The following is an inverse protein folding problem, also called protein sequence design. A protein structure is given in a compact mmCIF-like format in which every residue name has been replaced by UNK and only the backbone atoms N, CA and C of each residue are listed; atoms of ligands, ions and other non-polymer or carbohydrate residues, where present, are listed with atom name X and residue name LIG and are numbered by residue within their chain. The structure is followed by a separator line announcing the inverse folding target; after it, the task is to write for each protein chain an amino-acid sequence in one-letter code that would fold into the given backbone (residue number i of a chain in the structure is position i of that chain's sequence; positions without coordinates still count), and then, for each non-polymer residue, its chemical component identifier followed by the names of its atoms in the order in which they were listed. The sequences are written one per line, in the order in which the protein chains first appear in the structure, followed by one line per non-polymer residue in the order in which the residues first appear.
data_IF_019812432133
#
_entry.id   IF_019812432133
#
_cell.length_a   1.000
_cell.length_b   1.000
_cell.length_c   1.000
_cell.angle_alpha   90.00
_cell.angle_beta   90.00
_cell.angle_gamma   90.00
#
_symmetry.space_group_name_H-M   'P 1'
#
loop_
_entity.id
_entity.type
_entity.pdbx_description
1 polymer ?
#
# COMPACT_ATOMS: atom_id res chain seq x y z
N UNK A 1 -48.94 -40.13 -17.30
CA UNK A 1 -50.11 -39.60 -16.08
C UNK A 1 -51.03 -38.14 -16.51
N UNK A 2 -51.76 -38.69 -16.51
CA UNK A 2 -53.07 -37.45 -17.12
C UNK A 2 -52.70 -35.96 -16.14
N UNK A 3 -52.62 -35.02 -16.18
CA UNK A 3 -52.07 -33.54 -15.42
C UNK A 3 -53.32 -33.98 -14.61
N UNK A 4 -52.93 -33.74 -13.14
CA UNK A 4 -54.14 -33.66 -11.89
C UNK A 4 -54.74 -32.00 -12.33
N UNK A 5 -55.95 -32.33 -12.41
CA UNK A 5 -56.58 -30.53 -12.49
C UNK A 5 -56.84 -30.29 -10.60
N UNK A 6 -55.66 -29.93 -9.98
CA UNK A 6 -56.22 -29.26 -8.84
C UNK A 6 -57.16 -27.83 -8.37
N UNK A 7 -57.65 -27.66 -9.86
CA UNK A 7 -58.95 -27.05 -9.32
C UNK A 7 -59.98 -27.25 -8.99
N UNK A 8 -59.96 -28.64 -10.20
CA UNK A 8 -61.66 -29.30 -10.44
C UNK A 8 -61.35 -30.32 -8.99
N UNK A 9 -60.52 -30.54 -8.33
CA UNK A 9 -60.24 -31.38 -7.36
C UNK A 9 -60.95 -30.33 -5.91
N UNK A 10 -60.28 -29.21 -6.16
CA UNK A 10 -59.97 -28.06 -4.56
C UNK A 10 -62.16 -28.02 -4.74
N UNK A 11 -62.61 -27.43 -6.03
CA UNK A 11 -63.89 -27.21 -6.11
C UNK A 11 -64.36 -28.11 -5.46
N UNK A 12 -64.47 -29.20 -5.80
CA UNK A 12 -64.99 -30.97 -5.22
C UNK A 12 -65.14 -30.86 -4.04
N UNK A 13 -64.01 -30.93 -3.21
CA UNK A 13 -63.76 -30.85 -1.88
C UNK A 13 -64.42 -30.24 -1.09
N UNK A 14 -64.20 -28.61 -1.49
CA UNK A 14 -64.72 -27.51 -1.03
C UNK A 14 -66.70 -27.49 -1.01
N UNK A 15 -67.20 -28.41 -1.94
CA UNK A 15 -68.33 -28.11 -2.46
C UNK A 15 -68.97 -29.37 -1.52
N UNK A 16 -68.25 -30.43 -1.40
CA UNK A 16 -68.42 -31.57 -0.17
C UNK A 16 -68.25 -31.23 1.23
N UNK A 17 -67.41 -30.32 1.72
CA UNK A 17 -66.99 -29.88 2.91
C UNK A 17 -67.87 -28.77 3.68
N UNK A 18 -68.72 -28.33 3.29
CA UNK A 18 -69.93 -27.57 2.76
C UNK A 18 -71.17 -27.88 3.77
N UNK A 19 -71.21 -29.44 3.52
CA UNK A 19 -72.25 -30.16 4.26
C UNK A 19 -72.28 -31.46 4.89
N UNK A 20 -70.90 -30.40 5.74
CA UNK A 20 -70.63 -30.75 7.32
C UNK A 20 -70.34 -32.32 7.34
N UNK A 21 -69.92 -32.56 6.63
CA UNK A 21 -70.39 -34.50 6.13
C UNK A 21 -68.61 -34.91 6.54
N UNK A 22 -68.58 -35.60 8.27
CA UNK A 22 -67.32 -36.35 8.82
C UNK A 22 -67.57 -37.67 8.30
N UNK A 23 -68.34 -38.32 7.97
CA UNK A 23 -68.45 -40.04 7.33
C UNK A 23 -69.95 -40.20 7.38
N UNK A 24 -69.58 -41.73 7.33
CA UNK A 24 -71.43 -42.34 7.24
C UNK A 24 -71.49 -42.17 8.38
N UNK A 25 -71.48 -41.73 9.46
CA UNK A 25 -72.44 -42.12 10.87
C UNK A 25 -73.14 -40.71 11.63
N UNK A 26 -73.42 -39.84 10.55
CA UNK A 26 -75.15 -39.13 10.44
C UNK A 26 -75.64 -39.17 9.78
N UNK A 27 -77.28 -39.82 10.03
CA UNK A 27 -78.33 -39.74 10.00
C UNK A 27 -79.28 -38.77 9.10
N UNK A 28 -78.30 -38.78 8.13
CA UNK A 28 -79.19 -37.50 6.58
C UNK A 28 -79.61 -38.03 5.28
N UNK A 29 -80.70 -37.63 5.60
CA UNK A 29 -81.39 -38.22 4.11
C UNK A 29 -81.15 -38.33 2.53
N UNK A 30 -80.96 -39.69 2.21
CA UNK A 30 -79.96 -40.14 1.47
C UNK A 30 -80.09 -39.58 0.00
N UNK A 31 -80.48 -38.71 -1.00
CA UNK A 31 -80.95 -38.37 -2.08
C UNK A 31 -80.27 -37.10 -2.39
N UNK A 32 -80.01 -36.06 -1.87
CA UNK A 32 -78.89 -34.79 -1.84
C UNK A 32 -77.48 -35.46 -1.22
N UNK A 33 -77.16 -36.30 -0.48
CA UNK A 33 -75.93 -36.19 -0.33
C UNK A 33 -75.41 -37.52 -1.43
N UNK A 34 -75.77 -37.97 -1.96
CA UNK A 34 -75.67 -39.07 -3.31
C UNK A 34 -75.37 -38.58 -4.20
N UNK A 35 -75.26 -37.19 -4.54
CA UNK A 35 -75.42 -35.88 -5.99
C UNK A 35 -73.83 -35.64 -5.52
N UNK A 36 -73.46 -35.31 -4.23
CA UNK A 36 -72.33 -34.51 -3.75
C UNK A 36 -71.29 -35.00 -3.55
N UNK A 37 -71.68 -36.58 -2.70
CA UNK A 37 -70.52 -37.56 -2.72
C UNK A 37 -70.74 -38.15 -4.26
N UNK A 38 -71.05 -38.38 -5.17
CA UNK A 38 -71.03 -38.96 -6.11
C UNK A 38 -70.21 -38.01 -7.13
N UNK A 39 -70.67 -36.71 -6.96
CA UNK A 39 -69.94 -36.15 -7.94
C UNK A 39 -67.68 -36.04 -7.41
N UNK A 40 -67.85 -36.22 -5.83
CA UNK A 40 -66.67 -36.07 -5.26
C UNK A 40 -65.84 -37.30 -5.56
N UNK A 41 -66.52 -38.52 -5.36
CA UNK A 41 -65.69 -39.88 -6.22
C UNK A 41 -65.60 -39.20 -7.55
N UNK A 42 -66.04 -39.41 -8.42
CA UNK A 42 -66.24 -39.14 -9.61
C UNK A 42 -64.73 -38.33 -10.42
N UNK A 43 -64.51 -37.00 -9.32
CA UNK A 43 -63.64 -36.61 -9.09
C UNK A 43 -62.57 -36.87 -8.70
N UNK A 44 -62.44 -37.45 -7.55
CA UNK A 44 -61.39 -38.39 -6.53
C UNK A 44 -61.36 -39.90 -6.46
N UNK A 45 -61.47 -40.09 -7.11
CA UNK A 45 -60.91 -41.47 -8.25
C UNK A 45 -59.90 -42.66 -7.00
N UNK A 46 -59.88 -43.54 -6.60
CA UNK A 46 -58.81 -44.16 -6.01
C UNK A 46 -57.06 -43.81 -7.01
N UNK A 47 -57.56 -43.63 -7.92
CA UNK A 47 -56.26 -43.65 -9.07
C UNK A 47 -55.74 -41.83 -8.60
N UNK A 48 -56.40 -41.10 -8.86
CA UNK A 48 -56.28 -39.92 -8.43
C UNK A 48 -55.84 -39.84 -6.89
N UNK A 49 -56.29 -40.41 -6.20
CA UNK A 49 -55.66 -40.32 -4.63
C UNK A 49 -54.53 -40.95 -4.67
N UNK A 50 -54.24 -41.67 -4.99
CA UNK A 50 -52.54 -42.40 -5.27
C UNK A 50 -51.71 -41.51 -5.69
N UNK A 51 -52.39 -41.12 -7.20
CA UNK A 51 -51.17 -39.90 -7.53
C UNK A 51 -51.00 -38.75 -6.67
N UNK A 52 -51.86 -38.33 -6.33
CA UNK A 52 -51.47 -37.60 -5.25
C UNK A 52 -50.73 -37.76 -3.81
N UNK A 53 -50.87 -38.96 -3.69
CA UNK A 53 -49.91 -39.65 -2.28
C UNK A 53 -48.49 -39.57 -3.13
N UNK A 54 -48.33 -40.21 -4.42
CA UNK A 54 -46.90 -40.27 -5.19
C UNK A 54 -46.65 -38.91 -5.25
N UNK A 55 -47.01 -37.96 -5.40
CA UNK A 55 -47.08 -36.28 -5.84
C UNK A 55 -46.23 -35.89 -4.50
N UNK A 56 -46.83 -36.20 -3.12
CA UNK A 56 -46.96 -35.71 -2.05
C UNK A 56 -45.34 -36.25 -1.59
N UNK A 57 -44.96 -37.79 -1.89
CA UNK A 57 -44.14 -38.09 -1.59
C UNK A 57 -42.33 -37.68 -2.22
N UNK A 58 -43.12 -37.21 -3.56
CA UNK A 58 -41.66 -36.76 -4.47
C UNK A 58 -41.86 -35.61 -4.12
N UNK A 59 -42.65 -34.52 -3.69
CA UNK A 59 -42.19 -33.18 -3.06
C UNK A 59 -41.51 -33.16 -1.29
N UNK A 60 -42.27 -34.39 -0.46
CA UNK A 60 -40.94 -34.42 0.63
C UNK A 60 -39.64 -34.66 0.15
N UNK A 61 -39.82 -35.81 -0.58
CA UNK A 61 -37.87 -35.70 -1.39
C UNK A 61 -37.36 -34.92 -1.58
N UNK A 62 -38.20 -33.86 -2.38
CA UNK A 62 -37.46 -32.67 -2.77
C UNK A 62 -37.61 -31.81 -1.79
N UNK A 63 -38.05 -31.55 -0.68
CA UNK A 63 -37.97 -30.50 0.35
C UNK A 63 -36.80 -31.39 1.37
N UNK A 64 -36.53 -32.23 1.70
CA UNK A 64 -35.60 -33.05 1.88
C UNK A 64 -34.08 -32.78 1.57
N UNK A 65 -34.28 -32.62 -0.19
CA UNK A 65 -32.71 -32.62 -0.61
C UNK A 65 -32.87 -30.85 -0.55
N UNK A 66 -33.83 -30.04 -0.46
CA UNK A 66 -33.13 -28.80 -0.43
C UNK A 66 -32.98 -28.70 1.06
N UNK A 67 -33.56 -28.80 1.85
CA UNK A 67 -32.96 -28.31 3.40
C UNK A 67 -31.20 -29.11 3.59
N UNK A 68 -31.20 -30.24 2.68
CA UNK A 68 -29.15 -30.01 2.93
C UNK A 68 -28.27 -29.30 1.89
N UNK A 69 -29.19 -29.00 0.72
CA UNK A 69 -28.66 -27.72 0.07
C UNK A 69 -28.40 -26.48 1.11
N UNK A 70 -29.89 -25.99 1.61
CA UNK A 70 -29.40 -24.81 2.50
C UNK A 70 -28.25 -25.22 3.50
N UNK A 71 -28.62 -26.06 4.28
CA UNK A 71 -26.89 -26.62 5.44
C UNK A 71 -25.84 -26.89 4.66
N UNK A 72 -25.94 -27.07 3.40
CA UNK A 72 -24.71 -27.37 3.12
C UNK A 72 -23.99 -25.83 2.42
N UNK A 73 -25.22 -24.51 2.07
CA UNK A 73 -24.62 -23.31 1.77
C UNK A 73 -24.63 -22.24 2.77
N UNK A 74 -25.26 -22.82 3.50
CA UNK A 74 -24.72 -22.11 5.23
C UNK A 74 -23.52 -22.10 6.02
N UNK A 75 -22.92 -23.70 5.49
CA UNK A 75 -22.30 -24.02 6.25
C UNK A 75 -20.65 -23.53 5.37
N UNK A 76 -20.48 -23.70 3.64
CA UNK A 76 -19.51 -22.49 2.79
C UNK A 76 -19.85 -21.13 3.61
N UNK A 77 -21.05 -20.72 3.49
CA UNK A 77 -21.36 -19.11 4.13
C UNK A 77 -20.44 -18.35 4.97
N UNK A 78 -20.41 -19.59 6.26
CA UNK A 78 -19.61 -19.46 7.51
C UNK A 78 -18.31 -19.42 7.33
N UNK A 79 -18.00 -20.65 6.35
CA UNK A 79 -16.64 -20.91 5.70
C UNK A 79 -15.80 -19.84 4.55
N UNK A 80 -16.24 -19.50 3.91
CA UNK A 80 -15.80 -18.14 3.12
C UNK A 80 -15.68 -16.90 4.13
N UNK A 81 -16.81 -16.41 5.18
CA UNK A 81 -16.42 -15.32 5.96
C UNK A 81 -15.04 -15.30 7.11
N UNK A 82 -15.41 -16.67 7.72
CA UNK A 82 -13.73 -16.79 8.13
C UNK A 82 -12.96 -16.44 7.24
N UNK A 83 -12.67 -17.30 5.85
CA UNK A 83 -11.95 -17.00 5.02
C UNK A 83 -11.36 -15.50 4.95
N UNK A 84 -12.64 -14.74 4.43
CA UNK A 84 -12.54 -13.49 4.09
C UNK A 84 -12.01 -12.66 5.64
N UNK A 85 -12.50 -13.36 6.61
CA UNK A 85 -11.86 -12.36 7.75
C UNK A 85 -10.12 -12.73 8.57
N UNK A 86 -9.82 -13.91 8.02
CA UNK A 86 -8.87 -13.76 8.42
C UNK A 86 -7.85 -13.63 6.88
N UNK A 87 -8.70 -13.06 5.71
CA UNK A 87 -7.64 -12.69 4.78
C UNK A 87 -7.39 -11.33 5.37
N UNK A 88 -8.57 -10.13 5.51
CA UNK A 88 -9.02 -9.15 5.90
C UNK A 88 -7.59 -8.66 7.17
N UNK A 89 -7.32 -9.62 7.69
CA UNK A 89 -6.49 -9.34 9.15
C UNK A 89 -5.07 -9.43 8.64
N UNK A 90 -4.77 -10.20 7.30
CA UNK A 90 -3.69 -10.65 6.62
C UNK A 90 -3.21 -9.24 5.99
N UNK A 91 -4.32 -8.45 5.22
CA UNK A 91 -3.97 -7.43 4.66
C UNK A 91 -3.90 -6.73 5.81
N UNK A 92 -4.14 -6.36 6.55
CA UNK A 92 -4.19 -4.73 7.55
C UNK A 92 -2.51 -5.06 8.08
N UNK A 93 -2.50 -6.40 8.39
CA UNK A 93 -0.80 -6.72 8.69
C UNK A 93 0.21 -6.30 7.36
N UNK A 94 -0.32 -6.53 6.88
CA UNK A 94 1.00 -6.15 5.43
C UNK A 94 1.05 -4.30 5.06
N UNK A 95 -0.16 -4.21 4.89
CA UNK A 95 -0.74 -2.67 5.55
C UNK A 95 0.48 -2.53 6.19
N UNK A 96 0.42 -2.48 7.48
CA UNK A 96 0.98 -1.75 8.55
C UNK A 96 2.10 -2.18 8.02
N UNK A 97 2.57 -2.80 7.75
CA UNK A 97 4.70 -3.23 7.55
C UNK A 97 4.81 -2.84 6.67
N UNK A 98 3.77 -2.13 5.26
CA UNK A 98 4.41 -1.51 4.04
C UNK A 98 5.08 -0.18 4.19
N UNK A 99 5.94 0.13 3.56
CA UNK A 99 7.08 1.46 3.20
C UNK A 99 6.02 2.93 3.13
N UNK A 100 6.36 3.84 3.93
CA UNK A 100 5.79 5.05 4.12
C UNK A 100 5.44 5.50 2.62
N UNK A 101 4.45 6.27 2.53
CA UNK A 101 4.27 7.28 0.86
C UNK A 101 5.58 7.48 0.04
N UNK A 102 6.23 8.71 1.43
CA UNK A 102 7.31 9.45 1.30
C UNK A 102 8.33 9.11 0.62
N UNK A 103 8.34 7.31 1.16
CA UNK A 103 9.40 6.45 -0.11
C UNK A 103 9.18 6.08 -1.62
N UNK A 104 7.80 6.23 -2.26
CA UNK A 104 7.37 6.32 -3.23
C UNK A 104 8.11 7.63 -3.88
N UNK A 105 7.91 8.83 -3.31
CA UNK A 105 8.79 10.00 -4.11
C UNK A 105 10.23 9.68 -4.10
N UNK A 106 10.69 8.87 -3.09
CA UNK A 106 12.43 9.22 -3.37
C UNK A 106 12.18 7.37 -4.53
N UNK A 107 11.35 6.64 -4.54
CA UNK A 107 11.74 5.85 -5.75
C UNK A 107 11.54 6.35 -7.05
N UNK A 108 9.90 7.38 -7.14
CA UNK A 108 10.54 8.29 -8.34
C UNK A 108 11.34 8.96 -8.64
N UNK A 109 12.11 10.05 -8.12
CA UNK A 109 13.44 10.57 -8.40
C UNK A 109 14.35 9.79 -8.03
N UNK A 110 14.51 8.79 -7.55
CA UNK A 110 15.84 7.63 -7.82
C UNK A 110 15.68 7.11 -9.76
N UNK A 111 14.25 7.20 -10.07
CA UNK A 111 13.91 6.50 -11.09
C UNK A 111 14.10 7.76 -12.31
N UNK A 112 13.81 8.99 -11.95
CA UNK A 112 13.67 9.95 -13.18
C UNK A 112 14.99 10.79 -13.05
N UNK A 113 15.56 11.37 -12.12
CA UNK A 113 16.77 12.24 -12.22
C UNK A 113 17.68 11.77 -13.13
N UNK A 114 18.67 12.31 -13.19
CA UNK A 114 19.93 12.52 -13.76
C UNK A 114 21.00 11.91 -13.28
N UNK A 115 21.29 11.07 -14.11
CA UNK A 115 22.47 9.75 -12.84
C UNK A 115 23.72 10.19 -13.15
N UNK A 116 23.86 11.81 -13.21
CA UNK A 116 24.99 12.35 -13.42
C UNK A 116 26.77 11.38 -14.11
N UNK A 117 26.11 10.95 -15.19
CA UNK A 117 27.10 9.72 -15.73
C UNK A 117 27.88 9.03 -14.96
N UNK A 118 27.01 8.38 -14.02
CA UNK A 118 27.04 7.05 -12.71
C UNK A 118 26.23 6.20 -12.44
N UNK A 119 26.76 4.90 -12.86
CA UNK A 119 25.47 3.68 -12.51
C UNK A 119 24.82 4.76 -11.40
N UNK A 120 25.73 4.23 -10.00
CA UNK A 120 25.22 4.02 -8.66
C UNK A 120 25.38 5.44 -8.36
N UNK A 121 24.32 6.47 -8.41
CA UNK A 121 25.04 8.22 -7.78
C UNK A 121 24.47 8.15 -6.60
N UNK A 122 25.63 8.68 -6.04
CA UNK A 122 25.28 8.88 -4.38
C UNK A 122 25.31 10.44 -3.94
N UNK A 123 24.43 11.11 -4.05
CA UNK A 123 24.39 12.65 -4.21
C UNK A 123 24.74 13.00 -2.70
N UNK A 124 26.02 14.11 -2.89
CA UNK A 124 26.72 14.43 -1.25
C UNK A 124 26.94 15.68 -1.87
N UNK A 125 26.41 16.43 -0.64
CA UNK A 125 26.38 17.74 -0.07
C UNK A 125 28.02 17.98 0.76
N UNK A 126 28.94 18.89 0.09
CA UNK A 126 30.01 19.26 0.33
C UNK A 126 29.89 20.94 0.96
N UNK A 127 31.00 20.99 1.62
CA UNK A 127 30.97 22.65 2.32
C UNK A 127 32.22 22.95 1.76
N UNK A 128 32.88 23.74 1.61
CA UNK A 128 34.35 24.57 1.42
C UNK A 128 35.00 25.15 3.16
N UNK A 129 36.07 23.75 3.41
CA UNK A 129 36.75 24.56 4.40
C UNK A 129 37.95 24.64 4.37
N UNK A 130 38.85 25.87 4.86
CA UNK A 130 40.15 26.19 4.53
C UNK A 130 40.83 25.61 5.50
N UNK A 131 42.23 24.75 4.78
CA UNK A 131 43.13 24.54 6.01
C UNK A 131 44.24 25.16 5.67
N UNK A 132 45.11 25.63 6.57
CA UNK A 132 46.69 25.84 6.71
C UNK A 132 47.52 24.49 6.20
N UNK A 133 48.27 24.89 5.28
CA UNK A 133 49.26 24.24 4.22
C UNK A 133 50.38 24.75 4.43
N UNK A 134 51.72 23.82 3.83
CA UNK A 134 53.02 24.42 3.53
C UNK A 134 52.76 25.11 2.43
N UNK A 135 53.48 26.03 2.48
CA UNK A 135 53.78 27.17 1.16
C UNK A 135 54.20 26.70 -0.01
N UNK A 136 55.02 25.56 0.17
CA UNK A 136 56.14 24.88 -0.77
C UNK A 136 55.01 23.83 -1.76
N UNK A 137 53.96 23.11 -1.49
CA UNK A 137 53.15 22.30 -1.43
C UNK A 137 51.88 23.04 -2.57
N UNK A 138 50.60 22.35 -2.85
CA UNK A 138 49.68 23.16 -3.67
C UNK A 138 48.81 23.80 -2.35
N UNK A 139 48.91 25.35 -2.84
CA UNK A 139 48.34 26.07 -2.03
C UNK A 139 47.27 26.38 -2.74
N UNK A 140 46.11 27.65 -2.07
CA UNK A 140 45.52 28.46 -3.17
C UNK A 140 45.26 29.67 -3.30
N UNK A 141 45.47 30.28 -1.79
CA UNK A 141 46.77 31.40 -2.00
C UNK A 141 47.15 31.91 -0.40
N UNK A 142 48.02 33.17 -0.19
CA UNK A 142 48.90 32.85 0.66
C UNK A 142 48.74 34.13 1.56
N UNK A 143 48.41 33.94 2.87
CA UNK A 143 47.72 35.25 3.44
C UNK A 143 48.81 35.20 4.90
N UNK A 144 48.09 36.72 5.30
CA UNK A 144 48.65 37.04 6.45
C UNK A 144 48.50 37.13 7.91
N UNK A 145 48.63 36.62 8.41
CA UNK A 145 47.37 36.28 9.76
C UNK A 145 48.27 36.85 10.89
N UNK A 146 47.24 37.16 11.62
CA UNK A 146 48.00 38.16 13.26
C UNK A 146 47.69 36.60 14.29
N UNK A 147 47.96 37.29 15.38
CA UNK A 147 48.29 36.21 16.51
C UNK A 147 46.55 35.44 16.84
N UNK A 148 45.81 36.80 16.61
CA UNK A 148 44.16 36.29 16.95
C UNK A 148 43.49 35.63 15.80
N UNK A 149 44.71 35.43 14.31
CA UNK A 149 43.49 34.34 13.26
C UNK A 149 43.18 35.63 12.73
N UNK A 150 43.29 36.67 12.56
CA UNK A 150 43.11 37.77 11.77
C UNK A 150 43.38 37.81 10.55
N UNK A 151 43.31 37.80 9.18
CA UNK A 151 43.81 38.06 8.01
C UNK A 151 44.21 39.58 7.83
N UNK A 152 45.03 40.13 7.35
CA UNK A 152 45.81 41.34 6.94
C UNK A 152 44.63 42.15 5.66
N UNK A 153 44.53 43.17 5.62
CA UNK A 153 43.78 43.49 4.99
C UNK A 153 45.08 43.84 3.76
N UNK A 154 44.48 44.59 2.64
CA UNK A 154 44.82 44.62 1.41
C UNK A 154 46.28 45.19 1.47
N UNK A 155 45.91 46.60 1.69
CA UNK A 155 47.02 47.36 2.21
C UNK A 155 48.19 46.87 3.34
N UNK A 156 48.00 45.91 4.32
CA UNK A 156 48.64 45.42 5.54
C UNK A 156 49.41 44.74 4.57
N UNK A 157 49.15 43.65 3.70
CA UNK A 157 49.02 41.86 3.03
C UNK A 157 50.42 42.29 2.12
N UNK A 158 50.15 43.60 1.64
CA UNK A 158 50.87 44.02 0.47
C UNK A 158 52.39 44.87 1.13
N UNK A 159 52.24 45.50 2.16
CA UNK A 159 53.52 45.88 3.10
C UNK A 159 54.28 44.95 3.82
N UNK A 160 53.72 43.45 4.36
CA UNK A 160 53.93 42.15 4.76
C UNK A 160 54.65 41.43 4.16
N UNK A 161 54.19 41.42 2.74
CA UNK A 161 54.90 40.88 1.78
C UNK A 161 55.94 41.25 1.07
N UNK A 162 56.03 42.91 0.74
CA UNK A 162 57.26 43.84 0.41
C UNK A 162 58.39 43.27 1.96
N UNK A 163 58.40 43.08 3.08
CA UNK A 163 58.84 43.07 4.56
C UNK A 163 59.33 41.73 4.36
N UNK A 164 58.69 40.59 3.64
CA UNK A 164 59.19 39.69 3.79
C UNK A 164 60.59 39.11 2.12
N UNK A 165 59.74 39.83 0.87
CA UNK A 165 60.23 39.59 -0.54
C UNK A 165 61.87 40.21 -0.27
N UNK A 166 62.20 41.41 1.04
CA UNK A 166 63.17 42.14 1.31
C UNK A 166 64.19 41.44 2.35
N UNK A 167 63.92 40.31 2.78
CA UNK A 167 64.18 39.17 3.92
C UNK A 167 64.36 39.66 5.38
N UNK A 168 63.51 41.19 5.37
CA UNK A 168 63.27 42.02 6.76
C UNK A 168 62.37 40.97 7.75
N UNK A 169 62.98 40.73 8.79
CA UNK A 169 61.59 39.96 10.50
C UNK A 169 60.67 40.89 10.10
N UNK A 170 59.11 39.99 9.60
CA UNK A 170 57.88 40.69 9.93
C UNK A 170 57.62 41.38 11.55
N UNK A 171 56.47 41.88 11.78
CA UNK A 171 56.79 42.42 13.28
C UNK A 171 56.07 41.15 13.81
N UNK A 172 56.75 40.57 14.84
CA UNK A 172 56.12 39.94 16.20
C UNK A 172 54.98 39.09 16.06
N UNK A 173 53.98 39.37 15.38
CA UNK A 173 52.81 38.79 15.41
C UNK A 173 52.31 38.89 14.27
N UNK A 174 52.59 38.30 12.94
CA UNK A 174 52.06 38.64 12.11
C UNK A 174 53.33 37.18 11.45
N UNK A 175 52.06 36.33 11.15
CA UNK A 175 52.75 34.90 10.44
C UNK A 175 52.15 35.09 9.05
N UNK A 176 53.21 34.45 8.00
CA UNK A 176 52.85 34.19 6.79
C UNK A 176 52.08 32.58 6.58
N UNK A 177 51.05 32.31 6.09
CA UNK A 177 50.53 31.10 5.93
C UNK A 177 49.74 30.78 4.73
N UNK A 178 49.85 29.83 3.51
CA UNK A 178 49.73 29.16 2.77
C UNK A 178 48.31 28.18 3.09
N UNK A 179 47.04 28.59 2.56
CA UNK A 179 46.09 28.23 2.32
C UNK A 179 45.21 27.56 1.50
N UNK A 180 44.48 26.52 1.58
CA UNK A 180 44.05 25.61 0.92
C UNK A 180 42.61 25.54 1.47
N UNK A 181 41.36 25.66 0.26
CA UNK A 181 40.12 25.05 -0.09
C UNK A 181 40.00 23.85 -0.12
N UNK A 182 39.72 22.99 1.08
CA UNK A 182 39.33 22.00 0.40
C UNK A 182 37.75 21.61 1.02
N UNK A 183 37.64 20.43 -0.06
CA UNK A 183 36.22 19.97 0.07
C UNK A 183 35.73 19.07 1.16
N UNK A 184 34.87 19.69 2.37
CA UNK A 184 34.57 18.81 3.88
C UNK A 184 33.55 18.61 3.34
N UNK A 185 33.07 17.06 3.55
CA UNK A 185 31.74 16.07 3.36
C UNK A 185 30.74 17.06 4.32
N UNK A 186 29.50 16.66 3.79
CA UNK A 186 28.11 16.99 5.05
C UNK A 186 27.62 16.26 5.35
N UNK A 187 26.71 15.94 4.29
CA UNK A 187 25.94 14.64 4.25
C UNK A 187 25.82 13.51 2.75
N UNK A 188 24.93 12.64 2.96
CA UNK A 188 24.33 12.17 1.57
C UNK A 188 23.30 11.90 1.85
N UNK A 189 23.20 11.78 0.51
CA UNK A 189 21.23 11.70 -0.01
C UNK A 189 20.85 10.44 -0.91
N UNK A 190 19.64 9.98 -1.12
CA UNK A 190 19.76 8.91 -1.84
C UNK A 190 19.49 9.36 -3.75
N UNK A 191 18.72 11.22 -3.62
CA UNK A 191 18.55 11.61 -4.53
C UNK A 191 18.86 13.45 -4.46
N UNK A 192 19.26 13.42 -5.42
CA UNK A 192 19.33 14.86 -6.17
C UNK A 192 18.80 16.24 -5.37
N UNK A 193 17.05 16.08 -5.55
CA UNK A 193 15.77 16.21 -3.99
C UNK A 193 16.05 16.44 -2.85
N UNK A 194 16.96 15.70 -2.20
CA UNK A 194 17.35 15.10 -1.04
C UNK A 194 18.39 16.08 -0.42
N UNK A 195 19.20 16.53 -1.21
CA UNK A 195 20.30 17.02 -1.22
C UNK A 195 19.69 18.43 -0.78
N UNK A 196 19.06 19.00 -2.27
CA UNK A 196 18.39 20.55 -2.43
C UNK A 196 17.47 20.88 -1.27
N UNK A 197 16.47 19.65 -0.36
CA UNK A 197 15.55 20.18 0.79
C UNK A 197 16.70 20.36 1.66
N UNK A 198 18.15 19.56 2.05
CA UNK A 198 18.75 19.77 2.70
C UNK A 198 19.49 21.30 2.95
N UNK A 199 20.11 21.40 1.90
CA UNK A 199 20.21 22.77 1.80
C UNK A 199 19.38 24.02 2.03
N UNK A 200 18.39 23.53 1.41
CA UNK A 200 17.14 24.78 1.63
C UNK A 200 16.65 24.66 3.07
N UNK A 201 16.81 24.00 3.74
CA UNK A 201 16.79 23.59 5.78
C UNK A 201 17.55 24.20 6.30
N UNK A 202 19.13 23.84 5.99
CA UNK A 202 20.22 23.92 6.38
C UNK A 202 21.74 24.63 6.08
N UNK A 203 21.33 25.07 4.70
CA UNK A 203 22.10 25.89 4.10
C UNK A 203 23.19 27.10 4.56
N UNK A 204 22.05 27.55 5.36
CA UNK A 204 22.63 28.87 6.05
C UNK A 204 23.65 28.62 7.08
N UNK A 205 23.88 27.32 8.06
CA UNK A 205 24.99 26.83 8.51
C UNK A 205 26.16 26.20 8.14
N UNK A 206 25.94 26.37 6.57
CA UNK A 206 27.36 25.89 5.56
C UNK A 206 28.04 26.60 4.88
N UNK A 207 29.56 26.47 4.53
CA UNK A 207 30.24 27.47 4.01
C UNK A 207 30.29 27.38 2.95
N UNK A 208 30.01 27.71 1.77
CA UNK A 208 29.96 27.39 0.09
C UNK A 208 29.39 26.27 -0.12
N UNK A 209 28.35 26.28 0.46
CA UNK A 209 27.71 24.31 0.13
C UNK A 209 27.84 24.16 -1.43
N UNK A 210 27.81 22.64 -1.59
CA UNK A 210 27.86 22.78 -3.00
C UNK A 210 27.35 20.97 -2.78
N UNK A 211 26.99 20.96 -3.97
CA UNK A 211 26.04 19.57 -4.58
C UNK A 211 27.24 18.76 -5.42
N UNK A 212 27.50 17.38 -5.29
CA UNK A 212 28.63 16.32 -6.00
C UNK A 212 27.91 15.34 -5.69
N UNK A 213 28.45 14.10 -7.36
CA UNK A 213 28.05 13.23 -6.88
C UNK A 213 28.85 11.69 -6.80
N UNK A 214 29.38 11.56 -5.90
CA UNK A 214 30.00 9.63 -5.51
C UNK A 214 29.55 8.62 -6.47
N UNK A 215 30.16 7.97 -6.67
CA UNK A 215 29.76 6.53 -6.99
C UNK A 215 29.80 5.87 -6.17
N UNK A 216 28.44 5.06 -6.03
CA UNK A 216 28.34 4.03 -5.11
C UNK A 216 28.69 2.63 -5.94
N UNK A 217 29.69 2.56 -7.00
CA UNK A 217 30.07 1.62 -7.80
C UNK A 217 30.63 0.41 -6.72
N UNK A 218 30.42 -0.93 -6.77
CA UNK A 218 31.14 -1.57 -6.06
C UNK A 218 30.65 -1.84 -4.61
N UNK A 219 29.34 -1.29 -3.82
CA UNK A 219 29.03 -0.92 -3.17
C UNK A 219 27.86 -2.05 -3.29
N UNK A 220 28.03 -3.01 -2.73
CA UNK A 220 26.84 -3.88 -2.73
C UNK A 220 25.54 -3.52 -1.72
N UNK A 221 25.92 -3.29 -0.76
CA UNK A 221 24.73 -2.57 0.08
C UNK A 221 24.22 -1.24 -0.18
N UNK A 222 24.32 -0.44 -0.25
CA UNK A 222 23.93 0.50 -1.33
C UNK A 222 23.06 0.62 -2.69
N UNK A 223 23.80 -0.22 -3.43
CA UNK A 223 23.15 -0.58 -4.84
C UNK A 223 21.85 -1.51 -4.31
N UNK A 224 22.22 -2.21 -3.59
CA UNK A 224 20.82 -3.30 -2.79
C UNK A 224 19.52 -1.98 -2.53
N UNK A 225 20.09 -1.25 -1.41
CA UNK A 225 18.83 -0.03 -0.89
C UNK A 225 18.30 0.72 -2.04
N UNK A 226 19.28 1.57 -2.44
CA UNK A 226 18.87 2.37 -3.74
C UNK A 226 17.73 1.16 -4.77
N UNK A 227 18.33 0.19 -5.12
CA UNK A 227 17.24 -0.32 -6.14
C UNK A 227 15.95 -0.73 -5.09
N UNK A 228 15.97 -1.41 -4.05
CA UNK A 228 14.63 -1.66 -3.15
C UNK A 228 14.19 -0.01 -3.29
N UNK A 229 14.35 0.85 -3.07
CA UNK A 229 13.95 2.32 -3.09
C UNK A 229 13.62 2.83 -4.40
N UNK A 230 14.22 2.04 -5.08
CA UNK A 230 13.64 2.39 -6.91
C UNK A 230 12.64 1.64 -7.05
N UNK A 231 12.33 0.49 -7.03
CA UNK A 231 10.75 -0.18 -6.60
C UNK A 231 9.60 -0.03 -6.01
N UNK A 232 9.76 0.95 -4.98
CA UNK A 232 8.73 1.52 -4.45
C UNK A 232 7.46 2.32 -5.15
N UNK A 233 6.55 2.26 -5.46
CA UNK A 233 5.73 3.44 -5.85
C UNK A 233 5.02 4.17 -5.39
N UNK A 234 4.27 5.30 -5.72
CA UNK A 234 3.29 5.95 -5.21
C UNK A 234 1.87 5.33 -5.16
N UNK A 235 1.25 5.27 -4.00
CA UNK A 235 0.11 4.34 -3.99
C UNK A 235 -1.30 5.32 -4.86
N UNK A 236 -1.66 4.68 -6.20
CA UNK A 236 -2.57 5.21 -6.53
C UNK A 236 -2.23 5.30 -8.25
N UNK A 237 -1.42 5.08 -8.47
CA UNK A 237 -0.84 5.00 -9.81
C UNK A 237 0.19 3.57 -10.71
#
# INVERSE_FOLDING_TARGET
MSKIDYQVLREAAESASKINWTGLEDDLNADGYMRTLTRYIQCHSPIITLSLLDERDALNERIAELEKQCAEWERKALSNFEECAAMAERIEELQAKSAPDSFGIIGENIRTQDNRITSDPMFCVYQKREIVVDADYDYDRIVWVDEDGNEANKRQSRRLELLHENFREPPEKWRRVAVKDIDEFVTCCFTEQGCKDYLAANGHNLRLPFIYVKSGFRNAEYIGIRNWLAGIRIKGE
#
